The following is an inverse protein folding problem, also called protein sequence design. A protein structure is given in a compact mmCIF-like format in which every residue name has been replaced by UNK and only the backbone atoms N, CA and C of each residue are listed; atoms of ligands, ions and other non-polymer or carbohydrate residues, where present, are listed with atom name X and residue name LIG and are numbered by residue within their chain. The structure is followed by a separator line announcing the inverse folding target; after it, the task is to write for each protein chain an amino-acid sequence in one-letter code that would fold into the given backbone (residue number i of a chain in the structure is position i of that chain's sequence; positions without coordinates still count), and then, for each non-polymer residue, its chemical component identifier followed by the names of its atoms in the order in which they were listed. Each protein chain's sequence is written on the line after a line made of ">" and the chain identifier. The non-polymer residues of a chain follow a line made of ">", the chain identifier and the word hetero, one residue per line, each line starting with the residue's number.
data_IF_851376783486
#
_entry.id   IF_851376783486
#
_cell.length_a   1.000
_cell.length_b   1.000
_cell.length_c   1.000
_cell.angle_alpha   90.00
_cell.angle_beta   90.00
_cell.angle_gamma   90.00
#
_symmetry.space_group_name_H-M   'P 1'
#
loop_
_entity.id
_entity.type
_entity.pdbx_description
1 polymer ?
#
# COMPACT_ATOMS: atom_id res chain seq x y z
N UNK A 1 22.31 -5.82 -10.20
CA UNK A 1 21.86 -4.73 -9.61
C UNK A 1 20.90 -4.64 -8.88
N UNK A 2 20.83 -5.03 -7.48
CA UNK A 2 19.48 -4.95 -6.79
C UNK A 2 18.53 -3.56 -7.03
N UNK A 3 17.12 -3.46 -7.80
CA UNK A 3 17.22 -1.99 -8.28
C UNK A 3 16.83 -1.51 -6.85
N UNK A 4 16.96 0.16 -6.83
CA UNK A 4 16.97 1.20 -5.67
C UNK A 4 15.77 1.28 -5.28
N UNK A 5 14.98 0.68 -5.76
CA UNK A 5 13.13 0.58 -4.67
C UNK A 5 13.47 -0.09 -3.78
N UNK A 6 14.69 -0.76 -3.28
CA UNK A 6 14.69 -1.57 -2.48
C UNK A 6 15.57 -0.62 -0.95
N UNK A 7 16.00 0.52 -1.51
CA UNK A 7 17.35 0.87 -0.72
C UNK A 7 15.90 2.54 -0.32
N UNK A 8 15.22 2.73 -0.44
CA UNK A 8 14.31 3.95 -0.32
C UNK A 8 12.71 3.61 0.75
N UNK A 9 12.47 2.25 0.50
CA UNK A 9 11.67 1.05 1.49
C UNK A 9 10.60 1.76 1.02
N UNK A 10 9.77 1.28 0.24
CA UNK A 10 8.54 1.41 -0.33
C UNK A 10 7.42 0.60 0.70
N UNK A 11 6.07 0.96 0.66
CA UNK A 11 5.01 0.23 1.43
C UNK A 11 3.95 -0.27 0.46
N UNK A 12 3.61 -1.68 0.39
CA UNK A 12 2.21 -1.76 -0.69
C UNK A 12 1.60 -2.74 -0.08
N UNK A 13 0.37 -2.79 -0.52
CA UNK A 13 -0.63 -3.84 -0.04
C UNK A 13 -0.73 -4.35 -1.97
N UNK A 14 -1.26 -5.34 -2.57
CA UNK A 14 -1.77 -5.94 -3.24
C UNK A 14 -3.02 -6.86 -3.18
N UNK A 15 -3.42 -6.89 -4.57
CA UNK A 15 -4.80 -7.45 -4.46
C UNK A 15 -4.88 -9.15 -4.25
N UNK A 16 -3.79 -9.45 -4.12
CA UNK A 16 -3.54 -11.33 -3.89
C UNK A 16 -3.35 -11.29 -1.96
N UNK A 17 -3.58 -9.76 -1.32
CA UNK A 17 -3.90 -9.93 0.09
C UNK A 17 -2.23 -9.46 0.22
N UNK A 18 -1.17 -9.38 -0.81
CA UNK A 18 0.07 -9.89 0.21
C UNK A 18 0.49 -8.34 0.59
N UNK A 19 1.50 -7.99 2.16
CA UNK A 19 1.48 -6.44 2.04
C UNK A 19 3.40 -6.90 2.66
N UNK A 20 4.14 -5.42 1.58
CA UNK A 20 5.32 -5.51 1.72
C UNK A 20 5.62 -4.18 2.35
N UNK A 21 6.54 -3.98 3.24
CA UNK A 21 8.01 -5.10 3.51
C UNK A 21 7.40 -6.26 5.00
N UNK A 22 6.62 -6.09 5.48
CA UNK A 22 5.97 -7.14 6.70
C UNK A 22 5.83 -8.46 5.61
N UNK A 23 6.00 -8.78 4.84
CA UNK A 23 5.96 -9.83 4.02
C UNK A 23 4.97 -10.61 4.47
N UNK A 24 3.65 -10.62 4.70
CA UNK A 24 2.67 -10.99 5.66
C UNK A 24 1.36 -10.67 5.09
N UNK A 25 0.38 -11.71 5.04
CA UNK A 25 -1.09 -11.82 4.39
C UNK A 25 -2.04 -10.76 4.91
N UNK A 26 -2.71 -9.98 4.25
CA UNK A 26 -3.53 -9.40 4.70
C UNK A 26 -5.14 -10.29 5.32
N UNK A 27 -6.05 -9.66 5.83
CA UNK A 27 -6.78 -9.90 6.50
C UNK A 27 -8.05 -9.43 5.92
N UNK A 28 -8.05 -8.81 5.04
CA UNK A 28 -8.60 -8.67 3.60
C UNK A 28 -8.01 -8.76 2.63
N UNK A 29 -9.35 -8.83 1.67
CA UNK A 29 -8.33 -8.90 0.18
C UNK A 29 -9.29 -7.73 -0.75
N UNK A 30 -9.32 -7.15 -2.05
CA UNK A 30 -10.20 -6.29 -2.71
C UNK A 30 -10.37 -6.68 -3.90
N UNK A 31 -11.32 -6.53 -4.72
CA UNK A 31 -12.10 -6.49 -6.03
C UNK A 31 -12.16 -5.55 -6.81
N UNK A 32 -12.55 -5.64 -8.12
CA UNK A 32 -13.23 -4.11 -8.33
C UNK A 32 -14.76 -3.79 -7.59
N UNK A 33 -14.55 -2.63 -7.88
CA UNK A 33 -15.64 -1.88 -6.96
C UNK A 33 -14.98 -1.71 -5.24
N UNK A 34 -14.12 -2.56 -5.14
CA UNK A 34 -13.88 -2.40 -3.45
C UNK A 34 -13.36 -0.79 -3.64
N UNK A 35 -13.01 0.04 -2.15
CA UNK A 35 -12.37 1.25 -1.72
C UNK A 35 -11.06 0.50 -1.06
N UNK A 36 -9.67 0.70 -1.77
CA UNK A 36 -8.73 0.92 -0.49
C UNK A 36 -8.29 1.87 -0.66
N UNK A 37 -7.90 2.27 1.50
CA UNK A 37 -7.34 3.30 1.82
C UNK A 37 -6.04 3.08 2.34
N UNK A 38 -4.81 3.99 1.97
CA UNK A 38 -3.59 3.75 2.59
C UNK A 38 -3.34 4.65 3.32
N UNK A 39 -2.73 5.00 5.11
CA UNK A 39 -2.59 5.77 5.59
C UNK A 39 -1.03 5.84 6.39
N UNK A 40 -0.57 7.14 6.08
CA UNK A 40 1.04 6.78 6.24
C UNK A 40 0.86 7.77 7.50
N UNK A 41 1.17 7.39 8.91
CA UNK A 41 1.72 8.21 10.34
C UNK A 41 3.16 8.41 9.91
N UNK A 42 3.37 9.84 10.10
CA UNK A 42 4.98 10.05 10.29
C UNK A 42 5.21 9.43 11.14
N UNK A 43 5.02 10.06 12.42
CA UNK A 43 5.14 9.91 13.97
C UNK A 43 5.11 8.41 14.06
N UNK A 44 4.08 7.40 13.96
CA UNK A 44 4.53 6.30 13.98
C UNK A 44 5.30 5.62 13.29
N UNK A 45 5.98 6.26 12.20
CA UNK A 45 6.72 5.45 10.75
C UNK A 45 5.59 4.17 10.48
N UNK A 46 4.35 4.47 10.23
CA UNK A 46 3.73 3.12 9.79
C UNK A 46 3.01 3.54 8.67
N UNK A 47 2.70 2.70 7.49
CA UNK A 47 1.39 2.60 6.86
C UNK A 47 0.45 1.23 7.19
N UNK A 48 -0.87 1.92 7.32
CA UNK A 48 -2.20 1.33 7.38
C UNK A 48 -2.87 1.06 6.30
N UNK A 49 -3.35 0.02 5.75
CA UNK A 49 -4.69 -0.44 4.57
C UNK A 49 -5.48 -0.76 5.34
N UNK A 50 -6.85 -0.43 4.81
CA UNK A 50 -8.08 -0.66 4.54
C UNK A 50 -8.74 -1.08 3.51
N UNK A 51 -9.84 -2.00 3.44
CA UNK A 51 -10.60 -2.40 2.62
C UNK A 51 -12.12 -2.12 2.82
N UNK A 52 -12.96 -1.04 2.08
CA UNK A 52 -14.25 -0.44 2.26
C UNK A 52 -13.94 -0.47 4.24
N UNK A 53 -13.47 -0.07 5.05
CA UNK A 53 -13.09 0.78 6.33
C UNK A 53 -12.92 -0.27 7.05
N UNK A 54 -12.40 -1.10 6.85
CA UNK A 54 -12.03 -2.73 7.39
C UNK A 54 -10.38 -2.75 7.04
N UNK A 55 -10.10 -2.63 8.58
CA UNK A 55 -8.66 -2.91 8.73
C UNK A 55 -7.73 -3.99 7.58
N UNK A 56 -7.45 -3.72 6.69
CA UNK A 56 -6.42 -5.24 6.36
C UNK A 56 -5.11 -5.31 6.79
N UNK A 57 -4.24 -4.77 6.86
CA UNK A 57 -3.20 -4.79 7.43
C UNK A 57 -1.97 -3.48 7.77
N UNK A 58 -1.03 -3.74 7.72
CA UNK A 58 0.41 -3.05 8.06
C UNK A 58 1.23 -2.72 7.87
N UNK A 59 2.04 -2.05 7.89
CA UNK A 59 3.56 -2.48 7.63
C UNK A 59 4.26 -1.07 8.09
N UNK A 60 5.78 -1.31 8.33
CA UNK A 60 6.58 -0.09 8.89
C UNK A 60 6.92 0.62 7.78
N UNK A 61 7.32 1.90 7.54
CA UNK A 61 7.67 3.27 6.99
C UNK A 61 9.06 2.83 7.22
N UNK A 62 9.93 2.60 6.36
CA UNK A 62 11.55 3.79 6.52
C UNK A 62 11.68 4.37 5.54
N UNK A 63 10.98 5.38 5.09
CA UNK A 63 11.45 5.90 4.11
C UNK A 63 12.00 7.61 4.45
N UNK A 64 11.63 8.39 4.39
CA UNK A 64 11.79 9.65 5.13
C UNK A 64 10.83 10.12 5.13
N UNK A 65 10.89 12.03 5.97
CA UNK A 65 10.09 12.43 5.97
C UNK A 65 8.79 13.13 4.71
N UNK A 66 9.19 12.70 3.83
CA UNK A 66 8.04 13.01 2.60
C UNK A 66 7.89 11.55 1.91
N UNK A 67 6.66 11.21 1.33
CA UNK A 67 6.06 10.19 0.82
C UNK A 67 4.96 10.37 -0.57
N UNK A 68 5.17 9.42 -1.61
CA UNK A 68 4.16 9.86 -2.40
C UNK A 68 3.19 8.67 -2.56
N UNK A 69 2.08 8.79 -3.18
CA UNK A 69 1.03 7.86 -3.11
C UNK A 69 1.39 7.25 -4.71
N UNK A 70 1.34 5.84 -4.63
CA UNK A 70 1.51 4.91 -6.14
C UNK A 70 0.39 4.28 -6.20
N UNK A 71 0.08 3.76 -7.48
CA UNK A 71 -0.94 2.58 -7.48
C UNK A 71 -0.26 2.15 -9.16
N UNK A 72 0.57 1.16 -8.71
CA UNK A 72 0.81 -0.32 -9.60
C UNK A 72 0.19 -1.07 -10.32
N UNK A 73 -0.35 -0.82 -11.41
CA UNK A 73 -1.53 -2.19 -12.15
C UNK A 73 -0.42 -2.81 -12.95
N UNK A 74 -1.01 -3.54 -13.45
CA UNK A 74 -0.53 -4.54 -14.73
C UNK A 74 -1.48 -4.31 -15.63
N UNK A 75 -0.93 -4.04 -17.09
CA UNK A 75 -1.02 -3.90 -18.27
C UNK A 75 -2.64 -4.54 -18.10
N UNK A 76 -3.75 -3.80 -18.82
CA UNK A 76 -5.26 -4.43 -18.66
C UNK A 76 -5.89 -3.20 -18.36
N UNK A 77 -7.41 -3.62 -18.50
CA UNK A 77 -8.71 -2.39 -17.87
C UNK A 77 -8.93 -2.28 -16.39
N UNK A 78 -7.75 -1.72 -16.11
CA UNK A 78 -7.57 -1.38 -14.21
C UNK A 78 -7.79 0.04 -14.34
N UNK A 79 -9.12 1.12 -14.52
CA UNK A 79 -8.97 2.37 -13.99
C UNK A 79 -9.44 2.38 -12.66
N UNK A 80 -8.45 3.19 -12.02
CA UNK A 80 -8.88 3.80 -10.53
C UNK A 80 -8.61 5.17 -10.34
N UNK A 81 -9.84 5.56 -9.59
CA UNK A 81 -9.64 6.71 -9.20
C UNK A 81 -8.71 7.08 -7.32
N UNK A 82 -7.60 8.01 -7.79
CA UNK A 82 -6.87 8.39 -7.05
C UNK A 82 -7.76 9.46 -6.09
N UNK A 83 -7.74 9.72 -4.88
CA UNK A 83 -8.09 10.80 -4.27
C UNK A 83 -6.91 11.01 -2.95
N UNK A 84 -6.58 12.06 -2.98
CA UNK A 84 -5.76 12.66 -2.00
C UNK A 84 -6.48 13.18 -0.88
N UNK A 85 -6.64 13.11 0.55
CA UNK A 85 -7.19 13.61 1.38
C UNK A 85 -6.26 14.17 2.72
#
# INVERSE_FOLDING_TARGET
>A
MTPDYLSSGYVSYGGAGFIYPAKAMSRATYTQGDRVTATLCFDSRRVTFAVNGREAGSAPWRGGDEAYPAISVFPGELVCDLALR
#
